data_IF_647942587365
#
_entry.id   IF_647942587365
#
_cell.length_a   1.000
_cell.length_b   1.000
_cell.length_c   1.000
_cell.angle_alpha   90.00
_cell.angle_beta   90.00
_cell.angle_gamma   90.00
#
_symmetry.space_group_name_H-M   'P 1'
#
loop_
_entity.id
_entity.type
_entity.pdbx_description
1 polymer ?
#
# COMPACT_ATOMS: atom_id res chain seq x y z
N UNK A 1 -27.38 10.13 -31.66
CA UNK A 1 -27.48 9.73 -30.43
C UNK A 1 -26.17 9.21 -29.95
N UNK A 2 -25.60 10.34 -30.02
CA UNK A 2 -24.29 10.11 -28.70
C UNK A 2 -24.79 9.60 -27.53
N UNK A 3 -24.64 8.39 -27.13
CA UNK A 3 -24.58 7.95 -25.72
C UNK A 3 -23.31 8.57 -25.01
N UNK A 4 -23.22 9.41 -24.15
CA UNK A 4 -22.45 10.31 -23.17
C UNK A 4 -21.76 8.89 -22.37
N UNK A 5 -20.88 8.06 -22.34
CA UNK A 5 -20.16 7.26 -21.76
C UNK A 5 -20.05 8.09 -20.14
N UNK A 6 -20.91 7.74 -19.11
CA UNK A 6 -21.01 8.61 -17.97
C UNK A 6 -19.73 8.40 -16.90
N UNK A 7 -19.57 9.44 -16.17
CA UNK A 7 -18.50 10.08 -15.37
C UNK A 7 -18.41 9.27 -14.24
N UNK A 8 -19.19 7.63 -13.76
CA UNK A 8 -19.48 7.26 -12.66
C UNK A 8 -18.88 6.32 -12.42
N UNK A 9 -18.22 5.53 -13.40
CA UNK A 9 -17.17 4.79 -13.77
C UNK A 9 -15.81 4.67 -12.92
N UNK A 10 -15.64 6.46 -13.56
CA UNK A 10 -14.45 6.72 -13.18
C UNK A 10 -14.37 7.12 -11.64
N UNK A 11 -15.43 7.57 -11.17
CA UNK A 11 -15.48 8.23 -9.76
C UNK A 11 -15.47 7.22 -8.67
N UNK A 12 -15.43 5.52 -9.39
CA UNK A 12 -15.45 4.69 -8.41
C UNK A 12 -13.85 3.92 -7.79
N UNK A 13 -12.70 4.67 -8.97
CA UNK A 13 -11.13 3.98 -9.07
C UNK A 13 -10.75 5.28 -8.43
N UNK A 14 -11.18 6.23 -8.11
CA UNK A 14 -10.20 7.14 -6.93
C UNK A 14 -10.57 6.92 -5.58
N UNK A 15 -9.23 7.02 -4.83
CA UNK A 15 -9.30 6.87 -3.50
C UNK A 15 -8.13 7.92 -2.42
N UNK A 16 -8.12 8.04 -1.16
CA UNK A 16 -7.20 8.48 -0.48
C UNK A 16 -6.00 7.75 -0.13
N UNK A 17 -5.02 7.90 -0.33
CA UNK A 17 -3.75 7.21 0.56
C UNK A 17 -2.73 8.32 0.89
N UNK A 18 -1.54 7.34 1.17
CA UNK A 18 -0.65 8.50 1.35
C UNK A 18 0.58 8.60 0.70
N UNK A 19 1.12 10.00 0.97
CA UNK A 19 1.99 10.43 -0.27
C UNK A 19 3.42 9.46 -0.44
N UNK A 20 3.49 9.01 1.51
CA UNK A 20 4.99 8.29 1.58
C UNK A 20 5.09 8.28 2.99
N UNK A 21 6.17 7.38 2.96
CA UNK A 21 6.13 7.02 5.07
C UNK A 21 5.79 8.06 5.86
N UNK A 22 5.36 7.78 7.01
CA UNK A 22 5.16 8.47 8.25
C UNK A 22 4.96 7.83 9.71
N UNK A 23 5.51 8.30 10.78
CA UNK A 23 5.67 7.94 11.82
C UNK A 23 5.17 8.74 13.03
N UNK A 24 4.89 8.37 13.80
CA UNK A 24 4.21 9.08 15.37
C UNK A 24 4.99 8.41 16.49
N UNK A 25 5.03 8.75 17.59
CA UNK A 25 5.26 8.07 18.92
C UNK A 25 4.47 8.81 19.66
N UNK A 26 3.96 7.51 20.54
CA UNK A 26 2.53 8.09 21.54
C UNK A 26 2.74 7.37 22.88
N UNK A 27 3.01 8.26 24.26
CA UNK A 27 3.33 7.34 25.46
C UNK A 27 2.16 6.91 26.57
N UNK A 28 1.75 6.32 26.51
CA UNK A 28 0.11 5.88 27.32
C UNK A 28 1.10 5.09 28.64
N UNK A 29 0.47 5.61 30.06
CA UNK A 29 0.74 5.12 31.29
C UNK A 29 2.61 4.23 31.35
N UNK A 30 3.17 4.97 30.77
CA UNK A 30 4.76 4.52 30.47
C UNK A 30 5.00 3.67 29.09
N UNK A 31 4.65 3.24 28.82
CA UNK A 31 4.45 2.42 27.68
C UNK A 31 4.53 3.18 26.43
N UNK A 32 5.54 3.00 25.36
CA UNK A 32 5.61 3.61 24.30
C UNK A 32 4.98 3.17 23.32
N UNK A 33 4.72 3.91 22.14
CA UNK A 33 3.87 3.13 21.01
C UNK A 33 4.35 3.86 19.94
N UNK A 34 5.12 3.27 19.00
CA UNK A 34 5.78 3.62 17.68
C UNK A 34 5.27 3.53 16.52
N UNK A 35 4.11 4.42 15.96
CA UNK A 35 3.34 3.94 14.56
C UNK A 35 3.95 4.49 13.33
N UNK A 36 3.99 3.44 12.21
CA UNK A 36 4.54 3.29 10.99
C UNK A 36 3.44 3.20 10.02
N UNK A 37 2.52 4.41 9.51
CA UNK A 37 2.60 4.22 8.32
C UNK A 37 2.71 4.36 6.76
N UNK A 38 2.53 3.63 5.98
CA UNK A 38 2.80 3.84 4.17
C UNK A 38 2.22 3.33 3.45
N UNK A 39 2.16 4.08 2.22
CA UNK A 39 1.45 3.36 1.00
C UNK A 39 1.64 2.01 0.99
N UNK A 40 1.11 0.84 0.70
CA UNK A 40 0.65 -0.84 0.20
C UNK A 40 -0.25 -0.94 -0.89
N UNK A 41 0.03 -0.77 -2.51
CA UNK A 41 -1.04 -1.30 -3.19
C UNK A 41 -1.18 -2.69 -3.30
N UNK A 42 -0.37 -3.38 -2.46
CA UNK A 42 -0.81 -4.98 -2.30
C UNK A 42 0.18 -5.67 -1.51
N UNK A 43 -0.94 -6.85 -0.90
CA UNK A 43 -0.49 -7.92 0.50
C UNK A 43 1.28 -7.75 0.59
N UNK A 44 1.36 -8.40 -0.45
CA UNK A 44 3.14 -8.09 -0.23
C UNK A 44 3.65 -7.05 0.07
N UNK A 45 3.60 -5.81 -0.52
CA UNK A 45 3.98 -4.51 0.28
C UNK A 45 3.85 -4.21 1.54
N UNK A 46 2.72 -4.65 1.85
CA UNK A 46 2.22 -4.28 3.19
C UNK A 46 2.77 -5.72 4.25
N UNK A 47 2.84 -6.90 4.26
CA UNK A 47 3.76 -7.78 4.33
C UNK A 47 5.04 -7.40 4.75
N UNK A 48 5.93 -6.65 3.82
CA UNK A 48 7.11 -6.12 3.56
C UNK A 48 7.24 -4.71 4.51
N UNK A 49 6.20 -3.99 4.76
CA UNK A 49 6.47 -2.92 6.00
C UNK A 49 6.80 -3.72 7.18
N UNK A 50 5.70 -4.73 7.39
CA UNK A 50 5.36 -5.56 8.73
C UNK A 50 6.78 -5.77 8.86
N UNK A 51 7.53 -6.80 8.49
CA UNK A 51 9.18 -7.48 8.48
C UNK A 51 9.81 -6.55 8.43
N UNK A 52 10.16 -5.54 7.76
CA UNK A 52 10.91 -4.24 8.27
C UNK A 52 10.62 -3.72 9.38
N UNK A 53 9.77 -3.59 9.76
CA UNK A 53 9.65 -2.95 11.00
C UNK A 53 9.79 -3.50 12.33
N UNK A 54 9.10 -4.76 12.47
CA UNK A 54 9.61 -5.91 12.65
C UNK A 54 11.18 -6.66 13.43
N UNK A 55 11.34 -6.29 12.12
CA UNK A 55 13.39 -6.06 12.28
C UNK A 55 13.59 -5.06 13.04
N UNK A 56 13.37 -4.18 12.71
CA UNK A 56 13.71 -2.93 12.88
C UNK A 56 13.88 -2.68 14.52
N UNK A 57 12.55 -3.29 15.41
CA UNK A 57 12.39 -3.65 16.71
C UNK A 57 12.35 -4.61 17.22
N UNK A 58 13.54 -5.01 17.68
CA UNK A 58 13.98 -6.54 18.00
C UNK A 58 13.44 -6.85 19.20
N UNK A 59 13.91 -6.24 20.35
CA UNK A 59 12.93 -5.54 21.66
C UNK A 59 11.74 -5.60 22.13
N UNK A 60 10.69 -5.03 21.06
CA UNK A 60 9.57 -4.96 20.97
C UNK A 60 9.00 -5.73 21.98
N UNK A 61 7.58 -5.33 22.93
CA UNK A 61 6.61 -6.01 23.31
C UNK A 61 5.85 -6.43 22.35
N UNK A 62 5.34 -6.18 21.43
CA UNK A 62 4.47 -6.39 20.32
C UNK A 62 4.51 -5.52 19.51
N UNK A 63 4.27 -6.34 18.35
CA UNK A 63 4.38 -5.81 16.87
C UNK A 63 2.73 -5.55 15.84
N UNK A 64 1.98 -4.96 16.59
CA UNK A 64 0.57 -5.14 15.80
C UNK A 64 0.80 -4.37 14.98
N UNK A 65 -0.77 -4.30 13.79
CA UNK A 65 -0.56 -4.17 12.45
C UNK A 65 -2.16 -4.27 12.07
N UNK A 66 -2.06 -3.00 10.91
CA UNK A 66 -3.54 -3.26 10.12
C UNK A 66 -3.05 -3.04 8.61
N UNK A 67 -3.58 -3.46 7.24
CA UNK A 67 -3.66 -2.99 6.19
C UNK A 67 -5.10 -3.03 5.61
N UNK A 68 -5.33 -2.35 4.46
CA UNK A 68 -6.16 -2.13 3.49
C UNK A 68 -6.01 -1.61 2.00
N UNK A 69 -5.86 -2.76 1.09
CA UNK A 69 -5.24 -2.57 0.02
C UNK A 69 -5.92 -3.24 -1.23
N UNK A 70 -5.30 -2.91 -2.57
CA UNK A 70 -5.95 -3.57 -3.46
C UNK A 70 -6.99 -2.58 -4.22
N UNK A 71 -8.21 -3.43 -4.59
CA UNK A 71 -9.65 -2.34 -5.24
C UNK A 71 -10.04 -1.88 -4.35
N UNK A 72 -10.76 -0.60 -4.44
CA UNK A 72 -11.25 0.07 -3.84
C UNK A 72 -12.40 -0.14 -3.68
N UNK A 73 -13.48 -0.78 -4.59
CA UNK A 73 -14.95 -1.15 -4.64
C UNK A 73 -14.76 -2.99 -4.22
N UNK A 74 -12.74 -3.87 -3.75
CA UNK A 74 -13.32 -4.93 -2.98
C UNK A 74 -11.89 -5.23 -2.58
N UNK A 75 -11.92 -4.31 -1.27
CA UNK A 75 -10.62 -4.03 -0.53
C UNK A 75 -10.01 -5.54 0.28
N UNK A 76 -8.48 -5.87 0.18
CA UNK A 76 -8.66 -7.10 1.13
C UNK A 76 -7.81 -5.96 2.53
N UNK A 77 -8.53 -6.54 3.32
CA UNK A 77 -8.06 -5.84 4.88
C UNK A 77 -7.80 -7.18 5.98
N UNK A 78 -6.99 -6.69 6.55
CA UNK A 78 -6.36 -7.82 7.52
C UNK A 78 -5.43 -7.33 8.52
N UNK A 79 -5.66 -7.15 9.98
CA UNK A 79 -4.71 -7.12 10.93
C UNK A 79 -4.48 -7.95 11.88
N UNK A 80 -3.85 -8.16 12.76
CA UNK A 80 -3.08 -8.58 13.57
C UNK A 80 -3.06 -8.17 15.01
N UNK A 81 -3.13 -8.51 16.56
CA UNK A 81 -2.82 -8.46 17.63
C UNK A 81 -1.38 -8.66 18.19
N UNK A 82 -1.00 -9.18 17.40
CA UNK A 82 0.46 -9.59 17.94
C UNK A 82 0.76 -10.61 19.19
N UNK A 83 0.01 -11.08 19.78
CA UNK A 83 0.12 -11.30 21.01
C UNK A 83 -0.59 -10.16 22.00
N UNK A 84 -1.00 -9.41 21.57
CA UNK A 84 -2.07 -8.67 22.11
C UNK A 84 -3.12 -9.30 22.83
N UNK A 85 -4.20 -9.01 23.93
CA UNK A 85 -5.52 -9.67 23.86
C UNK A 85 -6.34 -9.14 22.50
N UNK A 86 -6.83 -10.33 22.12
CA UNK A 86 -8.05 -10.69 21.04
C UNK A 86 -8.69 -9.43 21.42
N UNK A 87 -8.52 -8.98 19.59
CA UNK A 87 -9.10 -7.08 19.68
C UNK A 87 -8.91 -6.01 19.99
N UNK A 88 -8.12 -6.14 20.69
CA UNK A 88 -7.42 -4.60 21.56
C UNK A 88 -6.19 -3.63 20.39
N UNK A 89 -5.84 -4.19 19.67
CA UNK A 89 -4.47 -3.54 19.03
C UNK A 89 -4.97 -3.91 17.29
N UNK A 90 -4.79 -5.15 16.71
CA UNK A 90 -4.89 -5.20 15.26
C UNK A 90 -6.42 -4.28 14.92
N UNK A 91 -7.07 -4.44 15.43
CA UNK A 91 -8.64 -3.70 14.85
C UNK A 91 -8.60 -2.32 15.13
N UNK A 92 -8.32 -1.71 16.62
CA UNK A 92 -8.18 -0.24 16.58
C UNK A 92 -7.17 0.30 15.20
N UNK A 93 -6.35 -0.51 15.28
CA UNK A 93 -5.84 0.49 14.03
C UNK A 93 -6.09 0.46 12.92
N UNK A 94 -6.78 -0.82 12.23
CA UNK A 94 -7.38 -0.72 11.28
C UNK A 94 -9.06 0.01 10.71
N UNK A 95 -9.20 0.26 12.12
CA UNK A 95 -10.66 1.43 12.72
C UNK A 95 -10.13 2.57 12.19
N UNK A 96 -8.50 2.77 12.81
CA UNK A 96 -7.78 4.39 12.17
C UNK A 96 -7.90 4.40 10.89
N UNK A 97 -7.23 3.66 9.97
CA UNK A 97 -7.25 3.70 8.40
C UNK A 97 -8.50 3.30 8.14
N UNK A 98 -9.66 3.06 8.59
CA UNK A 98 -11.28 3.50 7.86
C UNK A 98 -11.67 4.62 8.21
N UNK A 99 -11.18 5.19 9.49
CA UNK A 99 -11.88 6.44 9.98
C UNK A 99 -10.82 7.94 9.08
N UNK A 100 -9.79 7.50 8.74
CA UNK A 100 -9.32 8.17 7.82
C UNK A 100 -9.42 8.66 6.18
N UNK A 101 -10.58 7.50 5.74
CA UNK A 101 -11.19 7.12 4.84
C UNK A 101 -9.65 6.76 3.74
N UNK A 102 -8.94 6.33 4.47
CA UNK A 102 -7.47 5.86 3.67
C UNK A 102 -7.88 4.47 3.12
N UNK A 103 -7.15 4.18 1.96
CA UNK A 103 -7.37 3.14 1.06
C UNK A 103 -5.44 2.73 0.48
N UNK A 104 -4.85 1.78 0.29
CA UNK A 104 -4.07 1.36 -0.13
C UNK A 104 -2.53 1.60 1.19
N UNK A 105 -3.06 1.08 2.45
CA UNK A 105 -2.01 1.55 3.40
C UNK A 105 -2.13 0.52 4.48
N UNK A 106 -0.84 0.45 4.96
CA UNK A 106 -0.55 -0.61 6.18
C UNK A 106 0.43 0.17 6.90
N UNK A 107 -0.31 -0.31 8.55
CA UNK A 107 -0.01 0.79 9.60
C UNK A 107 0.24 -0.41 10.51
N UNK A 108 1.89 0.03 11.60
CA UNK A 108 2.67 -1.15 12.06
C UNK A 108 2.66 -0.19 13.47
N UNK A 109 2.14 -0.36 14.36
CA UNK A 109 2.45 0.07 15.88
C UNK A 109 3.18 -1.03 16.54
N UNK A 110 4.50 -0.63 17.04
CA UNK A 110 5.40 -1.33 17.51
C UNK A 110 5.24 -0.98 19.09
N UNK A 111 5.04 -1.66 20.19
CA UNK A 111 4.30 -1.23 21.88
C UNK A 111 5.54 -1.95 22.65
N UNK A 112 6.47 -0.97 23.14
CA UNK A 112 7.37 -1.30 24.21
C UNK A 112 6.35 -1.03 26.09
N UNK A 113 6.51 -2.06 26.42
CA UNK A 113 5.56 -2.29 27.38
C UNK A 113 6.13 -1.55 29.13
N UNK A 114 5.88 -0.51 29.43
CA UNK A 114 6.34 0.19 30.45
C UNK A 114 5.68 0.03 31.73
N UNK A 115 5.39 -1.30 32.62
CA UNK A 115 5.08 -1.91 33.30
C UNK A 115 3.73 -1.66 33.99
N UNK A 116 3.08 -0.77 33.35
CA UNK A 116 1.92 -0.90 33.68
C UNK A 116 0.85 -1.40 33.00
N UNK A 117 -0.18 -1.90 33.52
CA UNK A 117 -1.28 -3.14 32.48
C UNK A 117 -2.70 -1.66 32.32
N UNK A 118 -2.74 -1.56 30.91
CA UNK A 118 -3.71 -0.62 30.38
C UNK A 118 -4.75 -0.96 30.28
N UNK A 119 -5.22 -2.65 30.89
CA UNK A 119 -6.43 -3.24 30.52
C UNK A 119 -7.04 -3.09 29.27
N UNK A 120 -8.23 -4.02 28.60
CA UNK A 120 -8.56 -3.65 27.86
C UNK A 120 -9.02 -2.32 26.82
N UNK A 121 -9.54 -1.69 27.57
CA UNK A 121 -10.24 -0.61 27.32
C UNK A 121 -8.75 0.60 26.84
N UNK A 122 -7.92 0.87 28.04
CA UNK A 122 -6.60 1.85 27.62
C UNK A 122 -5.66 0.63 26.52
N UNK A 123 -5.89 -0.46 26.25
CA UNK A 123 -5.15 -0.89 25.03
C UNK A 123 -5.74 -0.57 23.98
N UNK A 124 -7.01 -1.03 23.98
CA UNK A 124 -7.69 -0.24 22.20
C UNK A 124 -7.52 1.23 22.20
N UNK A 125 -8.07 2.16 23.30
CA UNK A 125 -7.70 3.45 22.98
C UNK A 125 -6.25 4.07 22.77
N UNK A 126 -5.10 3.83 23.17
CA UNK A 126 -3.63 3.84 23.11
C UNK A 126 -3.03 3.67 21.53
N UNK A 127 -3.68 2.21 21.16
CA UNK A 127 -3.07 1.78 19.85
C UNK A 127 -4.11 2.57 18.82
N UNK A 128 -5.20 2.95 18.70
CA UNK A 128 -5.94 4.02 18.14
C UNK A 128 -5.02 4.76 17.84
N UNK A 129 -4.81 5.54 19.21
CA UNK A 129 -4.34 7.22 19.31
C UNK A 129 -3.24 7.04 18.46
N UNK A 130 -2.05 5.85 18.75
CA UNK A 130 -0.97 5.85 18.09
C UNK A 130 -0.94 5.56 16.59
N UNK A 131 -2.16 4.89 15.96
CA UNK A 131 -2.21 4.67 14.39
C UNK A 131 -2.96 6.43 13.98
N UNK A 132 -3.67 6.92 15.17
CA UNK A 132 -4.34 8.02 14.02
C UNK A 132 -3.31 9.01 13.82
N UNK A 133 -2.17 8.88 15.54
CA UNK A 133 -1.05 10.19 14.91
C UNK A 133 -0.50 10.19 14.07
N UNK A 134 -0.19 8.54 13.25
CA UNK A 134 1.00 8.44 12.53
C UNK A 134 -0.10 8.84 10.90
N UNK A 135 -1.10 8.51 11.19
CA UNK A 135 -1.62 8.79 9.77
C UNK A 135 -2.00 10.67 9.46
N UNK A 136 -2.02 11.24 10.80
CA UNK A 136 -2.06 12.41 10.70
C UNK A 136 -1.46 13.25 9.96
N UNK A 137 0.70 12.62 10.78
CA UNK A 137 1.84 13.26 10.72
C UNK A 137 2.05 12.68 8.75
N UNK A 138 1.27 12.01 8.35
CA UNK A 138 1.27 11.76 6.72
C UNK A 138 0.58 12.57 6.17
N UNK A 139 1.11 12.69 4.82
CA UNK A 139 0.14 13.85 3.59
C UNK A 139 -0.44 12.71 2.87
N UNK A 140 -1.66 12.82 3.46
CA UNK A 140 -3.12 11.99 2.72
C UNK A 140 -2.76 12.95 0.58
N UNK A 141 -3.14 12.02 -0.14
CA UNK A 141 -3.00 12.82 -1.29
C UNK A 141 -4.39 11.70 -2.09
N UNK A 142 -4.73 12.06 -3.29
CA UNK A 142 -5.22 11.10 -4.36
C UNK A 142 -4.75 10.02 -4.72
N UNK A 143 -5.06 8.81 -4.52
CA UNK A 143 -4.45 7.36 -5.33
C UNK A 143 -5.52 7.14 -6.56
N UNK A 144 -4.74 6.27 -7.23
CA UNK A 144 -5.11 5.28 -8.38
C UNK A 144 -4.99 3.82 -8.34
N UNK A 145 -6.01 2.91 -8.69
CA UNK A 145 -5.44 1.75 -8.81
C UNK A 145 -4.29 1.30 -9.81
N UNK A 146 -2.88 0.92 -9.52
CA UNK A 146 -2.08 0.75 -10.40
C UNK A 146 -1.61 -1.15 -10.89
N UNK A 147 -1.64 -1.68 -11.66
CA UNK A 147 -1.27 -2.38 -12.29
C UNK A 147 -0.29 -3.02 -12.90
N UNK A 148 0.25 -4.45 -12.80
CA UNK A 148 1.37 -4.86 -13.47
C UNK A 148 1.33 -5.27 -14.99
N UNK A 149 1.83 -4.70 -15.58
CA UNK A 149 2.07 -5.69 -17.16
C UNK A 149 3.41 -5.72 -17.83
N UNK A 150 3.63 -6.84 -17.72
CA UNK A 150 5.04 -8.07 -18.08
C UNK A 150 5.36 -7.64 -19.59
N UNK A 151 6.34 -6.99 -19.95
CA UNK A 151 6.27 -6.01 -21.16
C UNK A 151 7.82 -6.75 -22.26
N UNK A 152 8.39 -6.34 -22.96
CA UNK A 152 9.31 -6.83 -24.05
C UNK A 152 9.36 -5.62 -24.74
N UNK A 153 10.58 -4.93 -25.29
CA UNK A 153 10.88 -3.99 -26.32
C UNK A 153 12.09 -4.42 -26.63
N UNK A 154 12.54 -4.20 -28.17
CA UNK A 154 13.97 -3.90 -28.44
C UNK A 154 14.55 -3.27 -27.28
N UNK A 155 16.20 -2.93 -27.15
CA UNK A 155 17.41 -2.32 -26.54
C UNK A 155 17.14 -1.04 -26.75
N UNK A 156 17.48 -0.75 -27.87
CA UNK A 156 17.13 0.54 -28.76
C UNK A 156 16.40 1.40 -28.26
N UNK A 157 14.55 0.66 -28.26
CA UNK A 157 13.75 1.62 -27.69
C UNK A 157 13.09 1.54 -26.08
N UNK A 158 13.95 0.94 -25.36
CA UNK A 158 13.65 1.03 -24.10
C UNK A 158 13.77 2.57 -23.22
N UNK A 159 14.77 3.09 -23.89
CA UNK A 159 14.68 4.15 -23.10
C UNK A 159 13.93 5.01 -23.18
N UNK A 160 12.97 5.21 -24.16
CA UNK A 160 12.03 5.63 -25.10
C UNK A 160 11.21 5.03 -24.12
N UNK A 161 10.36 4.14 -24.37
CA UNK A 161 9.82 3.19 -23.49
C UNK A 161 9.59 3.65 -21.98
N UNK A 162 10.42 3.13 -21.31
CA UNK A 162 10.77 3.96 -19.73
C UNK A 162 10.52 5.40 -19.73
N UNK A 163 10.35 6.55 -20.44
CA UNK A 163 10.20 7.46 -20.62
C UNK A 163 8.17 7.57 -20.48
N UNK A 164 8.02 6.85 -21.71
CA UNK A 164 6.88 6.76 -22.15
C UNK A 164 5.90 6.61 -20.43
N UNK A 165 6.14 5.30 -20.24
CA UNK A 165 5.81 4.74 -18.81
C UNK A 165 5.90 5.64 -17.80
N UNK A 166 6.56 6.34 -17.62
CA UNK A 166 7.03 7.50 -16.75
C UNK A 166 6.02 8.76 -16.74
N UNK A 167 5.84 8.99 -17.97
CA UNK A 167 4.92 9.96 -18.55
C UNK A 167 3.32 9.88 -18.09
N UNK A 168 3.23 8.28 -18.03
CA UNK A 168 1.51 8.02 -17.88
C UNK A 168 1.52 8.02 -16.20
N UNK A 169 2.24 8.03 -15.71
CA UNK A 169 2.65 8.23 -14.25
C UNK A 169 2.80 6.72 -14.19
N UNK A 170 3.68 5.74 -14.52
CA UNK A 170 3.88 4.35 -13.95
C UNK A 170 5.77 4.50 -13.49
N UNK A 171 5.94 3.20 -13.55
CA UNK A 171 7.37 3.01 -13.36
C UNK A 171 7.45 1.52 -13.85
N UNK A 172 8.92 1.59 -13.85
CA UNK A 172 9.35 0.09 -14.75
C UNK A 172 10.39 -0.74 -13.43
N UNK A 173 10.17 -1.41 -13.36
CA UNK A 173 10.41 -2.76 -12.36
C UNK A 173 11.35 -4.16 -13.46
N UNK A 174 12.31 -4.95 -12.84
CA UNK A 174 12.33 -5.87 -12.85
C UNK A 174 13.08 -6.32 -14.33
N UNK A 175 13.98 -5.38 -14.67
CA UNK A 175 14.28 -4.89 -16.13
C UNK A 175 15.44 -6.12 -16.24
N UNK A 176 15.38 -7.28 -17.19
CA UNK A 176 16.66 -7.93 -18.08
C UNK A 176 16.75 -7.41 -19.36
N UNK A 177 17.79 -7.08 -19.26
CA UNK A 177 19.12 -6.82 -20.55
C UNK A 177 19.47 -8.09 -21.65
N UNK A 178 18.95 -7.99 -23.01
CA UNK A 178 19.60 -9.04 -23.15
C UNK A 178 19.27 -8.16 -25.03
N UNK A 179 19.21 -8.67 -25.95
CA UNK A 179 18.66 -8.65 -27.34
C UNK A 179 17.48 -7.91 -27.24
N UNK A 180 16.75 -8.14 -26.64
CA UNK A 180 15.18 -7.42 -26.09
C UNK A 180 15.49 -7.05 -24.78
N UNK A 181 14.25 -6.40 -24.34
CA UNK A 181 14.69 -5.67 -22.95
C UNK A 181 13.06 -6.26 -22.32
N UNK A 182 12.85 -7.70 -21.27
CA UNK A 182 11.97 -7.99 -20.51
C UNK A 182 11.61 -7.26 -19.04
N UNK A 183 11.01 -6.22 -18.96
CA UNK A 183 10.54 -5.87 -17.83
C UNK A 183 9.15 -5.70 -17.14
N UNK A 184 8.67 -5.28 -15.75
CA UNK A 184 7.42 -5.20 -15.40
C UNK A 184 6.98 -3.43 -15.31
N UNK A 185 6.21 -3.10 -16.47
CA UNK A 185 5.28 -1.88 -16.17
C UNK A 185 4.40 -1.55 -14.76
N UNK A 186 4.78 -1.12 -13.80
CA UNK A 186 3.56 -0.61 -13.02
C UNK A 186 3.11 0.76 -13.75
N UNK A 187 1.73 0.68 -13.78
CA UNK A 187 0.81 1.34 -14.43
C UNK A 187 -0.35 2.12 -13.81
N UNK A 188 -1.27 3.40 -14.01
CA UNK A 188 -2.10 3.54 -13.99
C UNK A 188 -3.03 2.53 -14.68
N UNK A 189 -4.52 2.01 -13.84
CA UNK A 189 -5.21 0.90 -14.55
C UNK A 189 -5.70 1.97 -15.83
N UNK A 190 -6.35 3.16 -15.35
CA UNK A 190 -6.81 3.80 -17.13
C UNK A 190 -5.93 4.20 -18.42
N UNK A 191 -4.29 3.46 -17.92
CA UNK A 191 -3.48 4.07 -18.79
C UNK A 191 -2.83 2.71 -19.31
N UNK A 192 -3.39 0.99 -19.01
CA UNK A 192 -2.96 0.19 -18.75
C UNK A 192 -2.66 -0.06 -20.39
N UNK A 193 -3.71 -0.08 -20.99
CA UNK A 193 -4.07 -0.22 -22.80
C UNK A 193 -3.64 0.48 -23.56
N UNK A 194 -2.94 1.71 -23.16
CA UNK A 194 -1.72 3.17 -24.21
C UNK A 194 -0.81 2.37 -23.76
N UNK A 195 -0.25 1.83 -22.34
CA UNK A 195 1.34 1.37 -21.94
C UNK A 195 1.16 -0.07 -23.16
N UNK A 196 0.86 -0.94 -22.81
CA UNK A 196 0.23 -2.42 -23.69
C UNK A 196 0.97 -1.84 -25.59
N UNK A 197 -0.44 -1.24 -25.79
CA UNK A 197 0.23 -0.37 -27.03
C UNK A 197 1.88 -0.03 -27.88
N UNK A 198 2.73 0.70 -26.62
CA UNK A 198 3.29 0.60 -26.99
C UNK A 198 4.83 -0.47 -27.11
N UNK A 199 4.25 -1.70 -26.90
CA UNK A 199 5.50 -2.63 -26.50
C UNK A 199 4.46 -3.83 -26.56
N UNK A 200 5.33 -5.27 -26.55
CA UNK A 200 4.83 -6.52 -27.08
C UNK A 200 4.43 -6.71 -25.74
N UNK A 201 3.02 -7.44 -25.12
CA UNK A 201 2.83 -8.00 -24.01
C UNK A 201 3.60 -9.25 -24.20
N UNK A 202 4.41 -9.54 -22.99
CA UNK A 202 4.91 -11.14 -22.61
C UNK A 202 3.73 -11.88 -22.42
N UNK A 203 3.21 -12.01 -22.92
CA UNK A 203 2.07 -13.87 -22.77
C UNK A 203 1.55 -13.60 -23.96
N UNK A 204 1.07 -12.61 -24.85
CA UNK A 204 0.43 -12.92 -26.22
C UNK A 204 1.16 -13.71 -26.79
N UNK A 205 1.02 -15.49 -26.41
CA UNK A 205 1.47 -16.25 -27.34
C UNK A 205 0.27 -16.32 -28.66
N UNK A 206 0.45 -15.64 -29.55
CA UNK A 206 -0.15 -15.70 -30.23
C UNK A 206 -0.51 -17.56 -30.86
N UNK A 207 -1.64 -18.07 -31.09
CA UNK A 207 -2.05 -19.02 -31.16
C UNK A 207 -1.65 -18.78 -33.00
N UNK A 208 -0.35 -19.01 -33.59
CA UNK A 208 -0.25 -19.10 -34.95
C UNK A 208 -1.05 -20.60 -35.36
N UNK A 209 -1.86 -20.48 -36.42
CA UNK A 209 -2.64 -21.51 -36.83
C UNK A 209 -1.35 -21.79 -38.01
#
# INVERSE_FOLDING_TARGET
MSKKVTSTEQRSEQFVTLAGPCTAETVVERSRFIAHGRRADTRAEAQSLIKEIAAAHPQATHVCWAYRVGWPDMPEEYWSDAGEPSGTAGRPIQNAILGGGLHNVAVVVVRYYGGTKLGVRGLIDAYRLAAKAALEAGKAVPGQPMVEEALECPYGSYRQVRHQIEALGGSVEHAAFAETVRFVARVPRASAKECAAMVRPLGAKGKRK
#
